data_IF_004249201920
#
_entry.id   IF_004249201920
#
_cell.length_a   1.000
_cell.length_b   1.000
_cell.length_c   1.000
_cell.angle_alpha   90.00
_cell.angle_beta   90.00
_cell.angle_gamma   90.00
#
_symmetry.space_group_name_H-M   'P 1'
#
loop_
_entity.id
_entity.type
_entity.pdbx_description
1 polymer ?
#
# COMPACT_ATOMS: atom_id res chain seq x y z
N UNK A 1 -25.84 118.23 0.67
CA UNK A 1 -24.81 116.65 0.04
C UNK A 1 -25.51 115.21 -0.18
N UNK A 2 -26.86 115.04 0.91
CA UNK A 2 -27.39 113.80 0.83
C UNK A 2 -28.03 113.23 -0.50
N UNK A 3 -28.17 113.29 -1.11
CA UNK A 3 -28.74 112.83 -2.48
C UNK A 3 -27.84 112.43 -3.35
N UNK A 4 -26.79 112.71 -3.43
CA UNK A 4 -25.59 112.10 -3.56
C UNK A 4 -25.22 110.63 -3.06
N UNK A 5 -25.32 111.04 -1.98
CA UNK A 5 -24.87 109.70 -0.77
C UNK A 5 -25.33 108.72 -1.06
N UNK A 6 -27.19 108.97 -1.50
CA UNK A 6 -28.47 108.33 -1.42
C UNK A 6 -28.35 107.21 -3.02
N UNK A 7 -27.97 108.29 -3.67
CA UNK A 7 -27.61 107.38 -5.29
C UNK A 7 -26.73 106.82 -4.96
N UNK A 8 -26.03 106.66 -4.54
CA UNK A 8 -24.49 105.82 -4.20
C UNK A 8 -24.82 104.42 -3.28
N UNK A 9 -25.34 104.83 -2.64
CA UNK A 9 -25.95 103.44 -1.77
C UNK A 9 -26.97 102.57 -2.63
N UNK A 10 -28.08 103.27 -3.11
CA UNK A 10 -28.90 102.78 -4.14
C UNK A 10 -28.13 102.12 -5.34
N UNK A 11 -27.06 102.32 -6.15
CA UNK A 11 -26.17 101.68 -6.74
C UNK A 11 -25.36 100.54 -6.32
N UNK A 12 -25.33 100.98 -4.91
CA UNK A 12 -24.27 99.62 -4.82
C UNK A 12 -25.03 98.59 -4.52
N UNK A 13 -26.70 98.64 -3.97
CA UNK A 13 -27.49 97.92 -3.55
C UNK A 13 -28.26 97.25 -4.64
N UNK A 14 -27.82 97.68 -6.11
CA UNK A 14 -28.27 97.25 -6.89
C UNK A 14 -27.43 96.35 -7.67
N UNK A 15 -26.19 96.66 -7.34
CA UNK A 15 -24.98 95.82 -8.01
C UNK A 15 -24.87 94.79 -7.06
N UNK A 16 -25.09 94.93 -5.36
CA UNK A 16 -24.87 93.43 -4.56
C UNK A 16 -25.99 92.43 -5.27
N UNK A 17 -27.42 93.18 -5.68
CA UNK A 17 -28.66 92.49 -5.85
C UNK A 17 -28.20 91.64 -7.24
N UNK A 18 -27.68 92.52 -8.04
CA UNK A 18 -27.09 91.65 -9.39
C UNK A 18 -26.10 90.65 -9.54
N UNK A 19 -25.41 90.80 -8.34
CA UNK A 19 -24.28 89.41 -7.89
C UNK A 19 -25.00 88.30 -7.37
N UNK A 20 -25.92 88.69 -6.18
CA UNK A 20 -26.80 87.75 -6.13
C UNK A 20 -27.12 86.87 -6.89
N UNK A 21 -28.06 87.83 -7.50
CA UNK A 21 -29.14 86.78 -8.77
C UNK A 21 -28.28 86.45 -9.68
N UNK A 22 -26.84 86.40 -10.18
CA UNK A 22 -25.73 85.64 -10.97
C UNK A 22 -25.42 84.29 -9.88
N UNK A 23 -25.22 84.89 -8.74
CA UNK A 23 -24.91 83.53 -8.04
C UNK A 23 -26.23 82.28 -7.91
N UNK A 24 -27.06 83.46 -8.16
CA UNK A 24 -28.14 81.81 -8.15
C UNK A 24 -28.58 81.38 -9.32
N UNK A 25 -28.77 82.06 -10.69
CA UNK A 25 -28.49 81.46 -11.98
C UNK A 25 -27.47 80.81 -11.94
N UNK A 26 -26.24 80.46 -11.08
CA UNK A 26 -25.38 79.46 -11.46
C UNK A 26 -25.37 78.34 -10.26
N UNK A 27 -26.49 78.43 -9.20
CA UNK A 27 -26.50 77.39 -8.31
C UNK A 27 -27.18 76.23 -9.50
N UNK A 28 -28.43 76.07 -10.26
CA UNK A 28 -29.02 74.94 -11.04
C UNK A 28 -27.42 74.64 -11.45
N UNK A 29 -26.74 74.76 -12.18
CA UNK A 29 -25.41 74.63 -13.11
C UNK A 29 -24.66 73.48 -12.15
N UNK A 30 -24.13 74.30 -11.10
CA UNK A 30 -24.08 73.02 -9.84
C UNK A 30 -24.12 72.06 -9.67
N UNK A 31 -25.93 72.40 -9.10
CA UNK A 31 -26.90 70.91 -8.83
C UNK A 31 -26.33 70.13 -10.02
N UNK A 32 -26.55 70.48 -11.36
CA UNK A 32 -26.44 69.31 -12.72
C UNK A 32 -25.31 68.74 -12.38
N UNK A 33 -24.07 69.46 -12.30
CA UNK A 33 -22.78 68.77 -12.00
C UNK A 33 -22.49 68.28 -10.84
N UNK A 34 -22.80 68.37 -10.07
CA UNK A 34 -23.08 67.21 -8.94
C UNK A 34 -23.55 66.22 -8.77
N UNK A 35 -25.05 66.51 -9.31
CA UNK A 35 -25.74 64.87 -9.78
C UNK A 35 -25.10 63.93 -10.23
N UNK A 36 -24.54 64.32 -11.38
CA UNK A 36 -23.82 63.62 -12.84
C UNK A 36 -22.52 63.09 -11.82
N UNK A 37 -21.79 63.66 -10.95
CA UNK A 37 -20.84 63.20 -10.42
C UNK A 37 -21.25 61.84 -9.28
N UNK A 38 -22.60 62.49 -8.89
CA UNK A 38 -22.31 61.17 -8.07
C UNK A 38 -23.08 60.06 -8.20
N UNK A 39 -23.76 60.01 -9.52
CA UNK A 39 -24.47 59.10 -10.22
C UNK A 39 -23.64 58.23 -11.05
N UNK A 40 -22.19 58.89 -11.23
CA UNK A 40 -21.26 58.64 -12.01
C UNK A 40 -20.34 57.21 -10.99
N UNK A 41 -20.26 57.89 -9.57
CA UNK A 41 -19.43 57.48 -8.37
C UNK A 41 -20.53 55.73 -8.33
N UNK A 42 -21.48 55.74 -8.24
CA UNK A 42 -22.44 54.99 -7.45
C UNK A 42 -22.51 53.84 -8.32
N UNK A 43 -22.76 54.22 -10.04
CA UNK A 43 -22.52 53.25 -10.94
C UNK A 43 -21.03 52.75 -10.82
N UNK A 44 -19.88 53.26 -10.74
CA UNK A 44 -18.68 53.34 -10.78
C UNK A 44 -18.68 52.30 -9.42
N UNK A 45 -19.15 53.02 -8.21
CA UNK A 45 -18.92 51.74 -6.96
C UNK A 45 -19.78 50.22 -7.22
N UNK A 46 -20.89 50.46 -7.94
CA UNK A 46 -21.87 49.20 -8.64
C UNK A 46 -21.02 48.35 -9.03
N UNK A 47 -20.74 48.54 -10.31
CA UNK A 47 -19.97 48.05 -10.94
C UNK A 47 -18.65 47.43 -10.80
N UNK A 48 -17.76 48.21 -9.30
CA UNK A 48 -16.76 47.57 -8.66
C UNK A 48 -17.22 46.51 -7.55
N UNK A 49 -18.24 46.58 -6.95
CA UNK A 49 -19.15 45.39 -6.36
C UNK A 49 -19.21 44.40 -7.18
N UNK A 50 -19.93 44.34 -8.18
CA UNK A 50 -20.52 43.22 -9.03
C UNK A 50 -18.93 42.37 -9.43
N UNK A 51 -17.63 43.14 -9.91
CA UNK A 51 -16.73 42.35 -10.49
C UNK A 51 -15.58 41.88 -9.08
N UNK A 52 -16.21 42.32 -8.13
CA UNK A 52 -15.46 42.37 -7.38
C UNK A 52 -16.19 40.65 -6.96
N UNK A 53 -17.65 40.59 -6.63
CA UNK A 53 -18.40 39.43 -6.14
C UNK A 53 -17.96 38.28 -7.27
N UNK A 54 -18.06 38.70 -8.85
CA UNK A 54 -18.03 37.76 -9.61
C UNK A 54 -16.19 37.43 -9.44
N UNK A 55 -15.52 37.87 -9.31
CA UNK A 55 -13.99 37.83 -8.83
C UNK A 55 -13.95 36.20 -7.33
N UNK A 56 -14.58 36.58 -6.56
CA UNK A 56 -14.79 35.64 -5.14
C UNK A 56 -15.38 34.58 -5.72
N UNK A 57 -16.87 34.36 -6.33
CA UNK A 57 -17.01 33.30 -6.82
C UNK A 57 -16.50 32.46 -7.64
N UNK A 58 -15.67 33.04 -9.13
CA UNK A 58 -14.59 32.29 -9.70
C UNK A 58 -13.80 31.84 -8.76
N UNK A 59 -13.09 32.27 -7.85
CA UNK A 59 -12.14 31.93 -7.11
C UNK A 59 -12.31 30.91 -5.85
N UNK A 60 -13.58 30.82 -5.48
CA UNK A 60 -14.73 29.45 -4.88
C UNK A 60 -14.53 28.47 -6.11
N UNK A 61 -15.16 28.68 -6.96
CA UNK A 61 -15.06 28.03 -8.18
C UNK A 61 -13.88 27.50 -8.62
N UNK A 62 -13.09 27.70 -8.65
CA UNK A 62 -11.32 27.27 -8.99
C UNK A 62 -10.95 26.46 -7.89
N UNK A 63 -11.04 26.73 -6.60
CA UNK A 63 -11.07 26.06 -5.69
C UNK A 63 -12.05 24.85 -5.43
N UNK A 64 -12.87 24.86 -5.60
CA UNK A 64 -13.88 23.31 -5.84
C UNK A 64 -13.22 22.77 -6.76
N UNK A 65 -12.95 23.31 -8.22
CA UNK A 65 -12.70 22.58 -9.18
C UNK A 65 -11.55 21.75 -8.99
N UNK A 66 -10.36 22.01 -8.12
CA UNK A 66 -9.09 22.20 -7.96
C UNK A 66 -9.19 20.83 -6.95
N UNK A 67 -10.25 20.65 -5.81
CA UNK A 67 -10.47 20.01 -4.91
C UNK A 67 -11.20 18.63 -5.24
N UNK A 68 -11.98 18.93 -6.70
CA UNK A 68 -12.63 18.17 -7.07
C UNK A 68 -12.06 17.64 -8.25
N UNK A 69 -10.69 18.12 -9.09
CA UNK A 69 -9.90 17.30 -9.73
C UNK A 69 -8.73 16.21 -9.25
N UNK A 70 -8.58 16.25 -7.78
CA UNK A 70 -8.60 15.22 -7.14
C UNK A 70 -9.39 14.42 -6.93
N UNK A 71 -9.42 13.01 -7.48
CA UNK A 71 -10.46 12.22 -7.44
C UNK A 71 -10.82 12.45 -5.87
N UNK A 72 -11.52 12.57 -4.66
CA UNK A 72 -11.66 12.42 -3.80
C UNK A 72 -11.76 10.97 -3.02
N UNK A 73 -10.67 10.23 -2.92
CA UNK A 73 -10.89 8.63 -2.66
C UNK A 73 -11.52 8.74 -1.18
N UNK A 74 -12.78 8.80 -0.95
CA UNK A 74 -12.72 8.07 0.76
C UNK A 74 -12.80 7.32 0.38
N UNK A 75 -12.42 6.48 1.54
CA UNK A 75 -12.03 5.03 1.73
C UNK A 75 -13.19 5.25 2.53
N UNK A 76 -14.20 3.80 1.72
CA UNK A 76 -16.04 3.65 2.34
C UNK A 76 -15.49 2.53 3.17
N UNK A 77 -14.66 1.48 2.86
CA UNK A 77 -14.21 0.29 3.28
C UNK A 77 -13.08 0.48 3.51
N UNK A 78 -12.01 0.21 4.99
CA UNK A 78 -10.45 0.20 4.60
C UNK A 78 -10.47 -2.18 4.60
N UNK A 79 -9.08 -1.68 3.89
CA UNK A 79 -8.85 -3.31 4.02
C UNK A 79 -8.48 -3.93 4.85
N UNK A 80 -9.17 -4.55 5.37
CA UNK A 80 -9.20 -5.22 6.49
C UNK A 80 -8.59 -6.48 6.38
N UNK A 81 -6.90 -6.32 6.98
CA UNK A 81 -6.24 -7.34 6.80
C UNK A 81 -6.52 -8.97 7.10
N UNK A 82 -6.61 -9.78 6.41
CA UNK A 82 -7.04 -11.02 7.07
C UNK A 82 -6.38 -11.94 7.93
N UNK A 83 -7.10 -12.21 9.34
CA UNK A 83 -6.01 -12.50 10.18
C UNK A 83 -5.28 -13.95 10.20
N UNK A 84 -6.21 -14.55 9.33
CA UNK A 84 -5.50 -16.23 8.86
C UNK A 84 -4.62 -16.03 8.06
N UNK A 85 -3.79 -16.80 7.97
CA UNK A 85 -2.62 -16.77 7.32
C UNK A 85 -3.25 -17.37 5.49
N UNK A 86 -2.41 -16.94 4.80
CA UNK A 86 -3.07 -16.81 3.28
C UNK A 86 -2.09 -18.38 2.97
N UNK A 87 -1.45 -18.94 3.57
CA UNK A 87 -0.78 -20.36 3.04
C UNK A 87 0.48 -20.50 3.91
N UNK A 88 0.60 -21.55 4.14
CA UNK A 88 -0.10 -22.95 4.50
C UNK A 88 -0.30 -22.93 6.46
N UNK A 89 -1.05 -23.92 6.47
CA UNK A 89 -1.61 -24.15 7.86
C UNK A 89 0.00 -25.16 8.24
N UNK A 90 0.57 -24.36 9.20
CA UNK A 90 1.51 -24.59 10.14
C UNK A 90 1.62 -26.04 10.20
N UNK A 91 0.27 -26.39 10.88
CA UNK A 91 -0.36 -27.82 11.85
C UNK A 91 0.06 -28.71 11.08
N UNK A 92 -0.86 -28.72 9.66
CA UNK A 92 -0.91 -29.46 8.40
C UNK A 92 0.27 -29.53 7.36
N UNK A 93 1.21 -28.79 7.82
CA UNK A 93 2.40 -29.02 7.06
C UNK A 93 3.47 -29.83 8.21
N UNK A 94 3.70 -29.75 9.26
CA UNK A 94 3.98 -30.15 10.67
C UNK A 94 4.00 -32.27 10.17
N UNK A 95 2.45 -32.39 10.15
CA UNK A 95 1.98 -33.45 9.96
C UNK A 95 2.17 -34.00 9.01
N UNK A 96 2.38 -33.89 7.53
CA UNK A 96 2.75 -34.41 6.22
C UNK A 96 3.99 -34.36 6.82
N UNK A 97 5.26 -34.15 6.96
CA UNK A 97 6.75 -33.89 7.23
C UNK A 97 6.75 -34.73 8.18
N UNK A 98 6.38 -34.87 9.10
CA UNK A 98 6.11 -35.99 10.25
C UNK A 98 5.88 -37.71 9.65
N UNK A 99 4.43 -37.49 8.80
CA UNK A 99 4.63 -38.79 8.99
C UNK A 99 5.01 -39.61 7.43
N UNK A 100 5.56 -38.56 6.35
CA UNK A 100 6.65 -38.62 5.31
C UNK A 100 7.92 -38.91 5.69
N UNK A 101 8.70 -38.10 6.42
CA UNK A 101 9.60 -38.46 6.86
C UNK A 101 9.56 -40.18 7.68
N UNK A 102 8.92 -40.58 8.67
CA UNK A 102 8.83 -41.52 9.06
C UNK A 102 8.67 -43.06 8.28
N UNK A 103 7.88 -42.43 7.07
CA UNK A 103 7.41 -43.62 5.90
C UNK A 103 8.59 -43.39 4.81
N UNK A 104 9.14 -42.53 4.57
CA UNK A 104 10.78 -42.43 3.53
C UNK A 104 11.70 -43.56 5.13
N UNK A 105 11.84 -43.37 5.75
CA UNK A 105 12.54 -44.03 6.64
C UNK A 105 12.72 -45.58 6.92
N UNK A 106 11.43 -45.97 7.48
CA UNK A 106 10.61 -47.15 6.90
C UNK A 106 10.90 -47.83 5.66
N UNK A 107 10.28 -47.23 4.40
CA UNK A 107 10.30 -47.69 3.18
C UNK A 107 11.88 -47.43 2.75
N UNK A 108 13.20 -46.67 3.19
CA UNK A 108 14.26 -46.66 2.74
C UNK A 108 14.94 -48.00 3.48
N UNK A 109 14.86 -48.70 4.44
CA UNK A 109 15.09 -49.87 5.48
C UNK A 109 14.82 -51.11 4.45
N UNK A 110 13.38 -51.20 4.07
CA UNK A 110 12.69 -52.28 3.43
C UNK A 110 13.38 -52.42 2.29
N UNK A 111 13.49 -51.16 1.76
CA UNK A 111 13.82 -51.55 0.10
C UNK A 111 15.52 -51.86 0.23
N UNK A 112 16.43 -51.23 1.17
CA UNK A 112 17.73 -51.85 1.86
C UNK A 112 17.75 -53.40 1.84
N UNK A 113 17.23 -53.56 2.93
CA UNK A 113 16.75 -55.36 3.25
C UNK A 113 16.39 -55.95 1.97
N UNK A 114 15.32 -55.59 1.14
CA UNK A 114 14.87 -56.80 -0.08
C UNK A 114 16.15 -56.32 -0.96
N UNK A 115 16.93 -55.31 -1.35
CA UNK A 115 17.91 -55.37 -2.24
C UNK A 115 19.68 -56.40 -1.67
N UNK A 116 19.37 -56.49 0.03
CA UNK A 116 20.22 -57.42 0.39
C UNK A 116 20.24 -58.65 0.55
N UNK A 117 21.18 -59.39 -0.40
CA UNK A 117 21.23 -60.92 -0.80
C UNK A 117 22.05 -61.49 -0.23
N UNK A 118 22.22 -61.11 1.44
CA UNK A 118 23.70 -61.43 2.66
C UNK A 118 22.52 -62.52 3.08
N UNK A 119 22.56 -63.87 3.51
CA UNK A 119 22.35 -64.59 4.42
C UNK A 119 22.76 -64.05 5.74
N UNK A 120 21.54 -63.80 6.93
CA UNK A 120 22.14 -63.33 7.96
C UNK A 120 21.76 -64.38 9.10
N UNK A 121 21.04 -65.62 9.15
CA UNK A 121 20.71 -66.28 9.70
C UNK A 121 20.78 -67.96 8.74
N UNK A 122 21.31 -68.64 9.84
CA UNK A 122 21.91 -70.36 9.78
C UNK A 122 20.27 -70.78 9.11
N UNK A 123 19.56 -70.51 9.84
CA UNK A 123 17.88 -71.42 9.11
C UNK A 123 17.72 -70.60 7.38
N UNK A 124 17.98 -69.82 7.13
CA UNK A 124 17.63 -69.09 5.79
C UNK A 124 18.88 -69.75 4.64
N UNK A 125 20.07 -70.10 5.35
CA UNK A 125 21.03 -70.94 4.22
C UNK A 125 20.38 -72.38 4.30
N UNK A 126 19.91 -73.19 5.28
CA UNK A 126 19.67 -74.24 5.33
C UNK A 126 18.03 -74.30 4.49
N UNK A 127 17.53 -73.19 4.50
CA UNK A 127 16.17 -73.36 3.37
C UNK A 127 16.72 -72.99 1.94
N UNK A 128 17.28 -72.34 2.01
CA UNK A 128 18.23 -72.01 0.16
C UNK A 128 18.68 -73.30 -0.37
N UNK A 129 19.46 -73.90 0.91
CA UNK A 129 20.90 -75.20 0.45
C UNK A 129 20.20 -76.11 1.12
N UNK A 130 20.41 -77.67 0.13
CA UNK A 130 20.24 -78.90 0.71
C UNK A 130 21.39 -79.06 1.20
N UNK A 131 22.08 -78.36 1.84
CA UNK A 131 23.61 -79.37 2.43
C UNK A 131 23.56 -78.91 3.86
N UNK A 132 23.60 -79.56 5.25
CA UNK A 132 23.81 -79.82 6.30
C UNK A 132 24.79 -78.74 7.04
N UNK A 133 24.82 -77.98 7.61
CA UNK A 133 25.63 -77.13 8.05
C UNK A 133 26.08 -77.65 9.05
N UNK A 134 27.79 -77.86 9.08
CA UNK A 134 28.60 -78.10 9.81
C UNK A 134 29.06 -77.50 11.60
N UNK A 135 29.41 -76.26 11.01
CA UNK A 135 29.88 -75.37 12.05
C UNK A 135 29.26 -73.91 12.29
N UNK A 136 29.14 -73.16 12.66
CA UNK A 136 29.29 -71.98 12.87
C UNK A 136 30.15 -71.26 13.21
N UNK A 137 30.79 -70.32 13.04
CA UNK A 137 31.87 -69.44 13.48
C UNK A 137 31.33 -68.29 13.95
N UNK A 138 31.42 -67.84 15.21
CA UNK A 138 31.23 -66.60 15.93
C UNK A 138 32.19 -65.42 14.98
N UNK A 139 31.57 -64.29 14.86
CA UNK A 139 32.04 -63.31 14.30
C UNK A 139 32.86 -62.55 15.11
N UNK A 140 34.28 -62.62 15.33
CA UNK A 140 35.08 -61.82 16.60
C UNK A 140 35.22 -60.33 15.55
N UNK A 141 34.72 -59.24 16.34
CA UNK A 141 34.87 -58.13 16.16
C UNK A 141 36.26 -57.78 16.30
N UNK A 142 37.03 -57.32 15.37
CA UNK A 142 38.25 -56.55 15.80
C UNK A 142 37.98 -54.83 16.01
N UNK A 143 39.17 -54.42 17.44
CA UNK A 143 39.23 -52.53 17.47
C UNK A 143 38.91 -52.21 15.86
N UNK A 144 39.46 -52.55 15.00
CA UNK A 144 39.69 -51.92 13.64
C UNK A 144 38.71 -51.66 12.74
N UNK A 145 37.67 -52.70 12.90
CA UNK A 145 36.63 -53.26 12.18
C UNK A 145 35.46 -52.06 12.79
N UNK A 146 35.59 -51.64 14.05
CA UNK A 146 34.36 -50.67 14.47
C UNK A 146 35.15 -49.31 14.32
N UNK A 147 36.11 -48.86 14.01
CA UNK A 147 36.81 -47.66 13.75
C UNK A 147 36.73 -47.48 12.07
N UNK A 148 36.35 -49.02 11.13
CA UNK A 148 35.70 -48.27 10.18
C UNK A 148 34.32 -48.62 9.76
N UNK A 149 33.54 -49.40 10.87
CA UNK A 149 32.29 -49.07 11.05
C UNK A 149 31.56 -47.35 11.12
N UNK A 150 32.38 -47.22 12.56
CA UNK A 150 32.39 -45.60 12.58
C UNK A 150 32.20 -44.30 11.75
N UNK A 151 32.91 -44.57 10.99
CA UNK A 151 33.37 -43.46 9.47
C UNK A 151 32.48 -43.69 8.20
N UNK A 152 31.91 -45.19 8.13
CA UNK A 152 30.80 -45.33 7.08
C UNK A 152 29.88 -44.24 7.66
N UNK A 153 29.30 -44.60 9.05
CA UNK A 153 28.03 -44.60 9.75
C UNK A 153 27.96 -42.68 9.80
N UNK A 154 29.12 -42.01 9.99
CA UNK A 154 29.44 -40.65 10.22
C UNK A 154 29.32 -40.18 9.05
N UNK A 155 30.01 -40.80 7.48
CA UNK A 155 29.29 -39.91 6.70
C UNK A 155 27.95 -40.43 5.86
N UNK A 156 27.23 -41.78 6.58
CA UNK A 156 25.82 -42.11 5.95
C UNK A 156 25.12 -41.30 6.68
N UNK A 157 25.23 -40.41 7.97
CA UNK A 157 24.30 -39.58 8.69
C UNK A 157 24.87 -38.36 8.32
N UNK A 158 25.76 -37.90 7.70
CA UNK A 158 26.36 -36.66 7.37
C UNK A 158 25.31 -36.58 5.94
N UNK A 159 25.10 -37.44 5.24
CA UNK A 159 24.54 -37.47 3.95
C UNK A 159 22.88 -37.32 4.29
N UNK A 160 22.59 -37.93 5.27
CA UNK A 160 21.00 -37.62 5.60
C UNK A 160 20.73 -36.40 6.39
N UNK A 161 21.82 -36.34 6.84
CA UNK A 161 21.71 -34.47 7.60
C UNK A 161 21.62 -33.18 6.16
N UNK A 162 22.53 -33.75 5.28
CA UNK A 162 22.16 -32.72 4.07
C UNK A 162 21.11 -32.88 3.40
N UNK A 163 20.76 -34.09 3.19
CA UNK A 163 19.49 -34.56 2.47
C UNK A 163 17.96 -33.83 3.10
N UNK A 164 17.65 -34.05 4.23
CA UNK A 164 16.94 -33.00 5.00
C UNK A 164 17.18 -31.19 5.25
N UNK A 165 18.52 -30.70 5.60
CA UNK A 165 18.72 -29.33 5.35
C UNK A 165 18.46 -29.22 4.03
N UNK A 166 18.15 -29.71 2.98
CA UNK A 166 18.04 -29.36 1.38
C UNK A 166 16.35 -29.84 1.09
N UNK A 167 15.95 -30.38 1.77
CA UNK A 167 14.32 -30.14 2.02
C UNK A 167 14.22 -29.26 2.81
N UNK A 168 14.38 -28.91 4.29
CA UNK A 168 13.63 -28.00 4.59
C UNK A 168 14.32 -26.67 4.14
N UNK A 169 15.55 -26.61 3.17
CA UNK A 169 15.63 -24.76 2.47
C UNK A 169 14.35 -24.85 1.34
N UNK A 170 14.27 -26.13 0.50
CA UNK A 170 13.46 -25.87 -0.30
C UNK A 170 11.92 -25.62 -0.41
N UNK A 171 11.93 -26.06 0.89
CA UNK A 171 10.29 -26.15 1.86
C UNK A 171 10.20 -24.74 2.18
N UNK A 172 11.77 -23.96 2.56
CA UNK A 172 11.70 -22.50 3.00
C UNK A 172 11.07 -21.71 2.31
N UNK A 173 11.99 -21.58 0.63
CA UNK A 173 11.94 -21.26 -0.17
C UNK A 173 11.08 -21.20 -1.42
N UNK A 174 10.03 -22.73 -0.89
CA UNK A 174 8.69 -22.64 -1.64
C UNK A 174 7.14 -21.71 -0.87
N UNK A 175 7.83 -21.91 0.61
CA UNK A 175 6.81 -20.91 1.09
C UNK A 175 7.32 -19.89 1.35
N UNK A 176 8.53 -18.70 0.91
CA UNK A 176 8.74 -17.40 0.57
C UNK A 176 8.52 -16.66 -0.54
N UNK A 177 8.27 -17.91 -1.85
CA UNK A 177 7.61 -17.82 -2.82
C UNK A 177 6.53 -17.97 -3.32
N UNK A 178 5.73 -16.81 -2.48
CA UNK A 178 4.14 -17.24 -2.05
C UNK A 178 3.08 -16.97 -3.33
N UNK A 179 3.81 -15.88 -4.42
CA UNK A 179 3.40 -15.35 -5.95
C UNK A 179 3.02 -16.27 -6.54
N UNK A 180 3.74 -17.27 -6.82
CA UNK A 180 3.13 -18.45 -7.71
C UNK A 180 2.50 -19.52 -7.72
N UNK A 181 2.61 -19.73 -6.51
CA UNK A 181 1.90 -21.16 -5.56
C UNK A 181 0.29 -20.63 -6.15
N UNK A 182 -0.26 -19.00 -5.76
CA UNK A 182 -1.29 -18.83 -5.78
C UNK A 182 -1.96 -18.57 -7.07
N UNK A 183 -1.64 -18.25 -8.23
CA UNK A 183 -1.94 -18.52 -9.64
C UNK A 183 -1.99 -19.38 -10.20
N UNK A 184 -1.95 -20.61 -9.65
CA UNK A 184 -1.80 -21.54 -9.84
C UNK A 184 -2.93 -23.05 -9.53
N UNK A 185 -3.38 -22.04 -8.30
CA UNK A 185 -4.97 -22.76 -7.44
C UNK A 185 -6.11 -21.72 -7.74
N UNK A 186 -5.69 -20.24 -8.64
CA UNK A 186 -6.75 -19.51 -8.61
C UNK A 186 -7.26 -19.95 -10.09
N UNK A 187 -6.73 -20.59 -11.29
CA UNK A 187 -6.50 -20.69 -12.44
C UNK A 187 -7.77 -21.98 -12.45
N UNK A 188 -7.58 -22.59 -11.85
CA UNK A 188 -8.78 -24.17 -11.52
C UNK A 188 -10.12 -23.32 -10.98
N UNK A 189 -10.34 -22.23 -10.73
CA UNK A 189 -11.74 -22.18 -10.32
C UNK A 189 -12.61 -20.42 -11.15
N UNK A 190 -12.46 -20.87 -12.21
CA UNK A 190 -13.72 -20.28 -13.56
C UNK A 190 -14.09 -21.53 -14.30
#
# INVERSE_FOLDING_TARGET
GDIKILKREEQRLRDGIAAYQARVENVPRREQEYRELSRDYDSTRELYQSLLKRYEEAQLAENMEQRQKGEQFRVLDPAVANPAPAAPERVRLFVVILVGSLGLVVGAVLLAEHFDTSFHEVDDLRAFSNVPVLVSIPRIVTRSDLDRGWWRMRLAAGAAFVGVAVIVGLAYVAANGNERLVLLLTRGAS
#
